data_IF_875877818224
#
_entry.id   IF_875877818224
#
_cell.length_a   1.000
_cell.length_b   1.000
_cell.length_c   1.000
_cell.angle_alpha   90.00
_cell.angle_beta   90.00
_cell.angle_gamma   90.00
#
_symmetry.space_group_name_H-M   'P 1'
#
loop_
_entity.id
_entity.type
_entity.pdbx_description
1 polymer ?
#
# COMPACT_ATOMS: atom_id res chain seq x y z
N UNK A 1 12.55 -17.86 -8.22
CA UNK A 1 12.39 -19.02 -7.20
C UNK A 1 13.05 -19.06 -6.05
N UNK A 2 12.25 -19.19 -4.99
CA UNK A 2 12.98 -19.38 -3.32
C UNK A 2 13.57 -20.44 -2.80
N UNK A 3 14.48 -20.11 -1.74
CA UNK A 3 15.10 -21.07 -1.27
C UNK A 3 14.04 -21.64 -0.40
N UNK A 4 14.43 -22.90 0.16
CA UNK A 4 12.98 -24.13 0.23
C UNK A 4 12.85 -23.89 2.27
N UNK A 5 14.28 -23.25 2.59
CA UNK A 5 14.77 -23.28 3.88
C UNK A 5 14.23 -24.56 5.15
N UNK A 6 14.73 -25.86 4.41
CA UNK A 6 14.02 -26.78 4.85
C UNK A 6 15.25 -26.55 6.62
N UNK A 7 16.12 -26.36 6.31
CA UNK A 7 17.18 -26.15 7.52
C UNK A 7 16.62 -25.60 9.01
N UNK A 8 15.70 -24.53 8.54
CA UNK A 8 15.18 -23.84 9.35
C UNK A 8 13.60 -24.88 9.55
N UNK A 9 12.88 -25.22 8.26
CA UNK A 9 11.29 -25.98 9.30
C UNK A 9 11.46 -26.77 9.36
N UNK A 10 12.20 -27.36 9.36
CA UNK A 10 12.17 -28.90 10.01
C UNK A 10 12.72 -28.43 11.45
N UNK A 11 12.97 -28.11 11.80
CA UNK A 11 13.43 -27.13 13.20
C UNK A 11 12.64 -26.70 14.40
N UNK A 12 11.58 -26.68 13.75
CA UNK A 12 10.00 -25.73 14.56
C UNK A 12 8.54 -26.62 13.72
N UNK A 13 7.90 -27.17 14.62
CA UNK A 13 6.87 -28.09 13.97
C UNK A 13 5.72 -27.55 13.57
N UNK A 14 5.24 -26.33 13.84
CA UNK A 14 4.27 -25.06 13.16
C UNK A 14 4.56 -24.98 11.91
N UNK A 15 3.78 -24.66 11.02
CA UNK A 15 3.86 -24.08 9.84
C UNK A 15 4.15 -22.44 10.30
N UNK A 16 5.06 -21.42 9.17
CA UNK A 16 5.56 -20.44 9.12
C UNK A 16 3.94 -19.83 9.24
N UNK A 17 4.18 -18.27 10.25
CA UNK A 17 3.14 -17.11 10.68
C UNK A 17 3.17 -16.76 8.52
N UNK A 18 4.44 -16.41 8.73
CA UNK A 18 4.22 -15.56 7.34
C UNK A 18 5.62 -15.72 6.54
N UNK A 19 5.90 -15.18 5.93
CA UNK A 19 7.86 -14.97 4.61
C UNK A 19 7.76 -13.63 4.52
N UNK A 20 9.28 -13.03 4.76
CA UNK A 20 9.50 -12.26 4.53
C UNK A 20 9.80 -11.41 2.38
N UNK A 21 10.04 -10.63 2.29
CA UNK A 21 10.39 -10.70 0.81
C UNK A 21 11.52 -11.48 -0.05
N UNK A 22 12.29 -11.95 0.93
CA UNK A 22 13.46 -13.24 0.51
C UNK A 22 12.63 -14.72 0.69
N UNK A 23 11.25 -14.60 0.80
CA UNK A 23 10.43 -16.15 1.70
C UNK A 23 11.01 -16.80 2.81
N UNK A 24 11.97 -16.21 3.49
CA UNK A 24 12.11 -16.56 4.96
C UNK A 24 10.95 -16.58 5.73
N UNK A 25 10.86 -18.06 6.45
CA UNK A 25 9.87 -18.27 7.20
C UNK A 25 9.82 -17.57 8.62
N UNK A 26 8.70 -17.22 9.38
CA UNK A 26 8.83 -16.29 9.98
C UNK A 26 7.80 -16.65 11.10
N UNK A 27 8.23 -16.91 12.43
CA UNK A 27 6.94 -17.84 13.60
C UNK A 27 7.12 -16.34 14.08
N UNK A 28 5.28 -16.34 14.69
CA UNK A 28 5.04 -15.30 15.13
C UNK A 28 4.04 -14.21 14.67
N UNK A 29 3.84 -13.10 15.51
CA UNK A 29 2.86 -12.06 15.23
C UNK A 29 3.80 -11.20 14.05
N UNK A 30 3.08 -11.00 13.21
CA UNK A 30 3.78 -9.82 12.06
C UNK A 30 4.15 -8.50 12.98
N UNK A 31 5.83 -8.49 12.78
CA UNK A 31 5.98 -6.68 13.03
C UNK A 31 6.70 -5.90 12.12
N UNK A 32 6.19 -4.86 11.81
CA UNK A 32 7.63 -3.71 10.69
C UNK A 32 8.76 -4.38 10.85
N UNK A 33 9.14 -4.11 12.51
CA UNK A 33 10.45 -4.17 12.76
C UNK A 33 11.00 -4.90 12.08
N UNK A 34 10.70 -6.55 11.95
CA UNK A 34 10.98 -8.33 11.85
C UNK A 34 11.09 -8.26 10.26
N UNK A 35 10.65 -6.99 9.23
CA UNK A 35 10.96 -7.49 8.16
C UNK A 35 12.60 -7.31 7.72
N UNK A 36 13.04 -7.65 6.61
CA UNK A 36 14.51 -8.07 6.17
C UNK A 36 14.74 -6.88 5.72
N UNK A 37 14.37 -5.82 5.27
CA UNK A 37 15.08 -4.87 4.82
C UNK A 37 14.83 -3.54 6.32
N UNK A 38 16.24 -3.72 6.72
CA UNK A 38 16.13 -2.28 7.86
C UNK A 38 15.77 -1.09 7.22
N UNK A 39 15.91 -0.93 6.65
CA UNK A 39 16.26 1.07 5.77
C UNK A 39 14.38 0.97 5.81
N UNK A 40 13.78 0.05 5.68
CA UNK A 40 12.28 0.17 5.08
C UNK A 40 11.46 1.27 5.35
N UNK A 41 10.65 2.19 4.91
CA UNK A 41 9.90 3.26 4.99
C UNK A 41 8.50 2.40 5.43
N UNK A 42 8.35 1.80 4.83
CA UNK A 42 6.87 1.00 4.71
C UNK A 42 6.82 -0.27 4.78
N UNK A 43 6.10 -1.07 5.20
CA UNK A 43 6.05 -2.55 5.54
C UNK A 43 4.94 -2.84 5.37
N UNK A 44 4.22 -4.03 4.74
CA UNK A 44 3.40 -4.50 4.32
C UNK A 44 3.22 -5.91 4.83
N UNK A 45 1.89 -6.40 5.41
CA UNK A 45 1.52 -8.12 5.16
C UNK A 45 0.21 -8.25 4.72
N UNK A 46 0.68 -8.70 3.59
CA UNK A 46 -0.33 -9.56 2.56
C UNK A 46 -0.87 -11.12 2.50
N UNK A 47 -2.08 -11.03 2.35
CA UNK A 47 -2.53 -12.27 2.07
C UNK A 47 -2.56 -12.50 0.90
N UNK A 48 -1.62 -13.75 0.49
CA UNK A 48 -1.65 -14.14 -0.67
C UNK A 48 -1.68 -15.68 -0.96
N UNK A 49 -2.24 -15.92 -2.35
CA UNK A 49 -2.37 -17.57 -2.62
C UNK A 49 -1.21 -17.98 -4.16
N UNK A 50 -1.04 -18.95 -4.09
CA UNK A 50 -0.17 -19.48 -5.40
C UNK A 50 -1.10 -19.67 -6.13
N UNK A 51 -0.98 -19.35 -7.33
CA UNK A 51 -2.02 -18.82 -8.27
C UNK A 51 -2.23 -20.64 -9.35
N UNK A 52 -1.14 -21.51 -9.13
CA UNK A 52 -1.48 -23.04 -9.52
C UNK A 52 -2.65 -23.72 -8.37
N UNK A 53 -2.36 -23.93 -7.36
CA UNK A 53 -3.15 -24.56 -6.13
C UNK A 53 -3.93 -23.55 -5.34
N UNK A 54 -3.69 -22.54 -5.37
CA UNK A 54 -4.68 -21.72 -4.28
C UNK A 54 -4.06 -21.79 -2.53
N UNK A 55 -3.08 -22.55 -2.76
CA UNK A 55 -2.43 -22.35 -1.21
C UNK A 55 -2.23 -21.31 -0.82
N UNK A 56 -2.78 -20.65 0.34
CA UNK A 56 -2.75 -19.37 1.10
C UNK A 56 -1.70 -19.13 2.09
N UNK A 57 -0.84 -18.03 1.55
CA UNK A 57 0.33 -17.58 2.37
C UNK A 57 0.29 -15.69 3.21
N UNK A 58 1.21 -15.64 4.01
CA UNK A 58 1.09 -14.30 4.57
C UNK A 58 2.50 -13.58 3.81
N UNK A 59 2.82 -12.85 3.05
CA UNK A 59 3.78 -12.03 3.26
C UNK A 59 3.99 -10.82 3.26
N UNK A 60 5.32 -10.87 3.84
CA UNK A 60 5.55 -9.05 4.28
C UNK A 60 5.88 -8.48 2.66
N UNK A 61 6.28 -7.28 2.09
CA UNK A 61 6.64 -6.20 1.41
C UNK A 61 7.01 -5.25 2.10
N UNK A 62 8.38 -4.97 1.49
CA UNK A 62 8.46 -3.05 1.78
C UNK A 62 8.67 -2.68 0.33
N UNK A 63 8.75 -2.83 -0.30
CA UNK A 63 9.20 -2.15 -1.56
C UNK A 63 8.33 -2.51 -2.67
N UNK A 64 7.62 -1.44 -3.48
CA UNK A 64 6.85 -2.42 -5.01
C UNK A 64 7.78 -3.36 -5.51
N UNK A 65 7.24 -4.24 -6.76
CA UNK A 65 7.89 -5.03 -7.34
C UNK A 65 7.91 -4.25 -8.71
N UNK A 66 7.16 -3.29 -9.02
CA UNK A 66 7.59 -3.03 -10.45
C UNK A 66 8.18 -1.22 -10.26
N UNK A 67 9.28 -1.10 -10.60
CA UNK A 67 9.99 0.07 -9.98
C UNK A 67 9.61 1.10 -10.62
N UNK A 68 8.69 1.74 -11.74
CA UNK A 68 7.94 2.39 -11.16
C UNK A 68 7.10 2.98 -10.70
N UNK A 69 6.55 1.72 -9.94
CA UNK A 69 5.85 2.32 -8.25
C UNK A 69 6.88 3.23 -7.56
N UNK A 70 6.52 4.48 -7.06
CA UNK A 70 7.13 4.90 -6.32
C UNK A 70 7.43 4.61 -5.06
N UNK A 71 6.41 3.81 -4.82
CA UNK A 71 6.57 3.32 -3.17
C UNK A 71 5.14 2.14 -2.69
N UNK A 72 4.87 1.31 -1.99
CA UNK A 72 4.09 0.32 -1.42
C UNK A 72 2.98 1.32 -1.46
N UNK A 73 2.35 1.92 -1.03
CA UNK A 73 1.32 2.61 -0.82
C UNK A 73 1.06 3.38 -2.42
N UNK A 74 1.28 3.53 -2.82
CA UNK A 74 0.72 3.70 -4.62
C UNK A 74 0.50 2.56 -5.41
N UNK A 75 1.80 1.49 -4.97
CA UNK A 75 1.43 -0.04 -5.83
C UNK A 75 -0.08 -0.30 -4.93
N UNK A 76 -0.34 -0.39 -3.73
CA UNK A 76 -1.31 -0.77 -3.52
C UNK A 76 -2.75 0.26 -4.08
N UNK A 77 -2.84 1.32 -4.38
CA UNK A 77 -3.44 2.29 -4.72
C UNK A 77 -3.86 1.76 -6.36
N UNK A 78 -2.97 0.98 -6.89
CA UNK A 78 -2.96 0.98 -8.56
C UNK A 78 -2.90 -0.26 -8.49
N UNK A 79 -3.29 -1.25 -7.46
CA UNK A 79 -3.50 -2.71 -7.59
C UNK A 79 -2.31 -3.54 -8.23
N UNK A 80 -0.48 -2.44 -8.43
CA UNK A 80 0.62 -2.72 -8.87
C UNK A 80 0.82 -3.47 -7.56
N UNK A 81 0.96 -4.18 -6.49
CA UNK A 81 1.10 -4.83 -5.97
C UNK A 81 1.46 -5.99 -5.77
N UNK A 82 2.42 -6.67 -6.10
CA UNK A 82 3.46 -8.08 -6.36
C UNK A 82 4.33 -8.40 -5.74
N UNK A 83 4.36 -9.45 -4.88
CA UNK A 83 5.28 -10.21 -4.34
C UNK A 83 6.13 -11.26 -4.88
N UNK A 84 5.97 -11.82 -6.26
CA UNK A 84 6.36 -12.64 -7.58
C UNK A 84 6.04 -14.13 -7.10
N UNK A 85 7.28 -15.13 -7.01
CA UNK A 85 6.57 -16.16 -6.60
C UNK A 85 6.28 -16.71 -5.36
N UNK A 86 5.42 -17.64 -5.12
CA UNK A 86 5.26 -18.17 -4.21
C UNK A 86 6.48 -19.06 -3.12
N UNK A 87 6.79 -18.55 -1.30
CA UNK A 87 7.48 -19.85 -1.25
C UNK A 87 7.80 -20.84 -1.07
N UNK A 88 8.97 -21.35 -1.59
CA UNK A 88 9.39 -22.47 -2.13
C UNK A 88 9.08 -23.56 -0.16
N UNK A 89 7.98 -23.96 -0.36
CA UNK A 89 7.26 -24.72 1.34
C UNK A 89 6.79 -25.83 0.49
N UNK A 90 7.16 -25.94 -0.82
CA UNK A 90 6.72 -27.68 -1.40
C UNK A 90 5.07 -27.59 -1.72
N UNK A 91 4.19 -26.14 -1.63
CA UNK A 91 3.17 -26.21 -1.94
C UNK A 91 2.20 -27.00 -3.31
N UNK A 92 2.97 -27.00 -3.88
CA UNK A 92 2.62 -28.09 -5.33
C UNK A 92 3.66 -28.29 -6.05
N UNK A 93 3.60 -28.81 -6.98
CA UNK A 93 4.97 -29.09 -8.14
C UNK A 93 5.45 -28.38 -8.86
N UNK A 94 4.29 -27.04 -9.24
CA UNK A 94 5.05 -25.69 -10.06
C UNK A 94 5.07 -24.75 -9.47
N UNK A 95 4.73 -24.41 -7.83
CA UNK A 95 4.60 -23.87 -6.88
C UNK A 95 6.09 -23.11 -6.86
N UNK A 96 7.29 -23.14 -6.73
CA UNK A 96 8.24 -23.19 -7.05
C UNK A 96 8.89 -22.15 -8.57
N UNK A 97 8.10 -22.13 -9.05
CA UNK A 97 8.06 -21.94 -10.87
C UNK A 97 7.17 -20.92 -10.70
N UNK A 98 5.90 -20.76 -10.58
CA UNK A 98 4.84 -20.06 -10.82
C UNK A 98 4.64 -18.82 -10.27
N UNK A 99 3.48 -17.74 -10.16
CA UNK A 99 3.10 -16.88 -9.02
C UNK A 99 2.52 -16.74 -7.51
N UNK A 100 2.36 -15.46 -7.26
CA UNK A 100 1.12 -15.60 -5.85
C UNK A 100 0.31 -14.94 -6.70
N UNK A 101 -0.90 -14.53 -6.23
CA UNK A 101 -1.92 -13.78 -6.47
C UNK A 101 -2.40 -13.19 -5.22
N UNK A 102 -2.11 -11.87 -4.75
CA UNK A 102 -1.84 -10.67 -3.96
C UNK A 102 -3.36 -10.34 -3.94
N UNK A 103 -4.56 -11.56 -2.23
CA UNK A 103 -5.70 -11.19 -2.27
C UNK A 103 -6.19 -9.89 -1.05
N UNK A 104 -5.21 -9.30 -0.23
CA UNK A 104 -5.67 -9.16 1.10
C UNK A 104 -4.37 -8.03 1.37
N UNK A 105 -4.21 -6.38 1.95
CA UNK A 105 -3.53 -6.41 2.75
C UNK A 105 -3.85 -6.03 4.02
N UNK A 106 -3.29 -7.03 4.94
CA UNK A 106 -4.09 -7.36 6.07
C UNK A 106 -3.20 -6.42 7.25
N UNK A 107 -1.95 -5.46 6.99
CA UNK A 107 -1.77 -4.75 7.94
C UNK A 107 -0.77 -4.05 6.73
N UNK A 108 -0.78 -2.43 7.14
CA UNK A 108 0.09 -1.48 6.46
C UNK A 108 1.01 -0.24 7.39
N UNK A 109 2.12 -0.37 6.93
CA UNK A 109 2.78 0.13 7.90
C UNK A 109 3.63 1.07 7.53
N UNK A 110 4.13 2.32 7.77
CA UNK A 110 4.89 3.09 7.49
C UNK A 110 5.41 3.70 8.32
N UNK A 111 6.86 4.80 8.52
CA UNK A 111 7.60 5.60 8.77
C UNK A 111 8.36 6.25 7.81
N UNK A 112 8.87 8.11 9.42
CA UNK A 112 10.51 8.00 8.81
C UNK A 112 11.27 7.21 9.26
N UNK A 113 12.68 7.50 8.66
CA UNK A 113 14.18 6.40 9.25
C UNK A 113 14.26 7.29 10.73
N UNK A 114 14.57 6.36 11.16
CA UNK A 114 14.94 6.68 12.68
C UNK A 114 13.53 6.73 13.64
N UNK A 115 12.40 6.88 13.01
CA UNK A 115 11.17 6.87 14.05
C UNK A 115 10.61 6.00 13.80
N UNK A 116 9.71 5.50 14.68
CA UNK A 116 8.90 4.52 15.03
C UNK A 116 7.79 3.97 14.16
N UNK A 117 7.10 3.17 14.16
CA UNK A 117 6.25 2.48 13.13
C UNK A 117 4.92 3.21 13.40
N UNK A 118 4.08 3.24 12.25
CA UNK A 118 2.96 4.20 12.19
C UNK A 118 2.15 2.99 11.77
N UNK A 119 1.29 2.27 12.22
CA UNK A 119 -0.14 1.42 11.22
C UNK A 119 -1.32 2.52 10.70
N UNK A 120 -1.13 2.19 9.34
CA UNK A 120 -2.67 3.04 8.48
C UNK A 120 -3.52 2.10 7.94
N UNK A 121 -4.70 2.33 8.73
CA UNK A 121 -5.26 0.69 8.16
C UNK A 121 -6.66 1.38 7.12
N UNK A 122 -6.03 2.64 6.60
CA UNK A 122 -7.03 2.81 5.52
C UNK A 122 -6.10 2.33 3.99
N UNK A 123 -4.85 1.71 4.20
CA UNK A 123 -4.65 0.71 3.14
C UNK A 123 -4.41 -0.61 3.36
N UNK A 124 -4.99 -0.80 4.67
CA UNK A 124 -5.51 -2.52 4.50
C UNK A 124 -7.20 -3.23 4.10
N UNK A 125 -7.05 -2.94 2.55
CA UNK A 125 -8.29 -3.03 1.85
C UNK A 125 -7.85 -4.85 0.94
N UNK A 126 -9.16 -5.04 0.52
CA UNK A 126 -8.95 -6.33 -0.25
C UNK A 126 -8.24 -6.31 -1.58
N UNK A 127 -8.09 -7.23 -2.09
CA UNK A 127 -7.91 -7.33 -3.82
C UNK A 127 -6.20 -6.12 -3.95
N UNK A 128 -5.35 -6.52 -4.49
CA UNK A 128 -4.70 -5.80 -4.61
C UNK A 128 -3.49 -5.90 -5.47
N UNK A 129 -3.71 -6.90 -5.90
CA UNK A 129 -2.85 -7.45 -7.50
C UNK A 129 -3.81 -7.53 -8.59
N UNK A 130 -3.74 -6.41 -9.88
CA UNK A 130 -4.28 -7.45 -10.59
C UNK A 130 -4.01 -8.12 -11.12
N UNK A 131 -5.22 -8.98 -11.66
CA UNK A 131 -3.89 -10.42 -12.63
C UNK A 131 -3.32 -10.37 -13.74
N UNK A 132 -2.51 -10.61 -13.73
CA UNK A 132 -1.47 -10.36 -15.04
C UNK A 132 -1.52 -11.82 -16.55
N UNK A 133 -3.10 -12.37 -15.96
CA UNK A 133 -3.42 -13.40 -17.01
C UNK A 133 -5.05 -13.45 -16.91
N UNK A 134 -5.26 -13.73 -18.42
CA UNK A 134 -6.63 -13.97 -19.14
C UNK A 134 -7.21 -15.47 -18.31
N UNK A 135 -6.81 -16.15 -17.37
CA UNK A 135 -7.44 -17.33 -16.82
C UNK A 135 -8.87 -17.29 -16.64
N UNK A 136 -9.50 -17.88 -17.18
CA UNK A 136 -10.79 -18.05 -16.23
C UNK A 136 -11.09 -18.70 -14.62
N UNK A 137 -10.06 -19.22 -14.25
CA UNK A 137 -9.68 -19.74 -13.12
C UNK A 137 -9.55 -18.50 -11.66
N UNK A 138 -9.76 -17.47 -12.38
CA UNK A 138 -9.43 -16.13 -11.43
C UNK A 138 -10.93 -15.64 -10.58
N UNK A 139 -12.37 -16.09 -11.61
CA UNK A 139 -13.10 -15.40 -11.38
C UNK A 139 -13.40 -16.10 -10.10
N UNK A 140 -13.14 -17.15 -9.79
CA UNK A 140 -13.58 -18.36 -8.10
C UNK A 140 -12.79 -17.37 -6.95
N UNK A 141 -11.91 -16.55 -7.17
CA UNK A 141 -11.08 -16.04 -6.07
C UNK A 141 -12.06 -14.64 -5.62
N UNK A 142 -12.22 -14.09 -6.40
CA UNK A 142 -13.04 -12.93 -6.43
C UNK A 142 -14.36 -12.61 -5.49
N UNK A 143 -14.74 -12.56 -4.22
CA UNK A 143 -15.75 -11.69 -3.90
C UNK A 143 -15.44 -10.22 -4.81
N UNK A 144 -16.53 -9.98 -6.17
CA UNK A 144 -16.23 -8.75 -6.31
C UNK A 144 -17.11 -7.69 -5.45
N UNK A 145 -17.79 -8.37 -4.26
CA UNK A 145 -18.89 -7.23 -3.42
C UNK A 145 -18.05 -6.63 -2.82
N UNK A 146 -16.53 -6.68 -2.38
CA UNK A 146 -16.18 -6.20 -0.88
C UNK A 146 -15.35 -5.09 -1.34
N UNK A 147 -14.86 -4.29 -2.40
CA UNK A 147 -14.24 -3.24 -2.61
C UNK A 147 -14.89 -1.72 -2.39
N UNK A 148 -15.05 -0.88 -1.88
CA UNK A 148 -15.97 0.63 -2.24
C UNK A 148 -15.09 1.32 -2.69
N UNK A 149 -15.65 2.11 -3.79
CA UNK A 149 -15.07 2.65 -4.64
C UNK A 149 -13.66 3.35 -4.51
N UNK A 150 -12.70 3.63 -5.11
CA UNK A 150 -11.74 4.31 -5.15
C UNK A 150 -11.44 5.27 -6.46
N UNK A 151 -12.11 6.17 -7.21
CA UNK A 151 -11.72 6.49 -8.60
C UNK A 151 -10.88 7.44 -8.49
N UNK A 152 -9.21 7.09 -7.78
CA UNK A 152 -8.53 7.75 -8.32
C UNK A 152 -7.31 7.21 -8.74
N UNK A 153 -7.11 7.16 -9.69
CA UNK A 153 -5.51 6.46 -10.24
C UNK A 153 -4.21 7.26 -10.45
N UNK A 154 -3.28 7.40 -9.73
CA UNK A 154 -2.15 8.33 -9.41
C UNK A 154 -0.72 7.77 -9.78
N UNK A 155 -0.79 7.79 -11.24
CA UNK A 155 0.40 7.27 -12.31
C UNK A 155 1.81 8.10 -11.44
N UNK A 156 2.74 7.36 -11.56
CA UNK A 156 4.34 7.57 -10.84
C UNK A 156 4.08 8.73 -10.07
N UNK A 157 4.37 8.79 -9.26
CA UNK A 157 4.00 10.51 -8.05
C UNK A 157 5.16 11.59 -8.41
N UNK A 158 5.24 12.43 -9.09
CA UNK A 158 6.46 13.21 -8.94
C UNK A 158 7.15 13.86 -8.13
N UNK A 159 8.23 13.56 -7.91
CA UNK A 159 8.73 14.87 -6.61
C UNK A 159 8.43 15.97 -6.13
N UNK A 160 7.82 16.40 -7.16
CA UNK A 160 7.11 17.72 -6.98
C UNK A 160 5.61 17.83 -7.59
N UNK A 161 4.48 17.73 -6.79
CA UNK A 161 3.00 17.88 -7.32
C UNK A 161 2.92 18.94 -8.17
N UNK A 162 2.62 17.85 -9.39
CA UNK A 162 2.42 18.84 -11.07
C UNK A 162 1.13 17.93 -11.87
N UNK A 163 0.33 18.84 -12.34
CA UNK A 163 -0.13 17.92 -13.81
C UNK A 163 -1.59 17.78 -13.09
N UNK A 164 -2.49 17.41 -13.65
CA UNK A 164 -3.58 17.40 -13.52
C UNK A 164 -4.63 16.57 -12.62
N UNK A 165 -3.99 15.74 -11.98
CA UNK A 165 -3.76 15.22 -10.36
C UNK A 165 -3.75 15.92 -9.61
N UNK A 166 -3.38 16.91 -9.38
CA UNK A 166 -2.99 17.68 -8.48
C UNK A 166 -3.45 18.76 -8.26
N UNK A 167 -3.98 19.42 -9.50
CA UNK A 167 -5.38 19.96 -10.23
C UNK A 167 -6.25 19.83 -9.67
N UNK A 168 -6.89 18.39 -9.76
CA UNK A 168 -7.99 17.88 -9.87
C UNK A 168 -7.85 18.28 -7.95
N UNK A 169 -7.42 17.69 -6.98
CA UNK A 169 -7.14 17.78 -5.57
C UNK A 169 -7.24 19.19 -4.98
N UNK A 170 -6.49 20.17 -5.65
CA UNK A 170 -7.12 21.42 -5.27
C UNK A 170 -8.20 21.84 -5.76
N UNK A 171 -8.71 21.63 -6.80
CA UNK A 171 -9.78 22.00 -7.00
C UNK A 171 -10.98 21.01 -6.05
N UNK A 172 -10.87 19.68 -5.96
CA UNK A 172 -11.97 19.49 -4.91
C UNK A 172 -11.58 19.95 -3.23
N UNK A 173 -10.21 20.39 -3.16
CA UNK A 173 -10.15 21.13 -1.66
C UNK A 173 -10.82 22.16 -1.77
N UNK A 174 -10.69 22.99 -2.88
CA UNK A 174 -11.35 24.74 -3.38
C UNK A 174 -12.80 24.36 -3.20
N UNK A 175 -13.05 23.41 -3.14
CA UNK A 175 -15.12 23.21 -3.66
C UNK A 175 -15.20 23.11 -2.41
N UNK A 176 -14.48 22.22 -1.18
CA UNK A 176 -15.03 21.99 0.44
C UNK A 176 -14.65 23.37 1.16
N UNK A 177 -13.85 24.14 0.66
CA UNK A 177 -12.94 25.12 1.39
C UNK A 177 -12.92 26.54 0.97
N UNK A 178 -14.36 26.99 0.07
CA UNK A 178 -14.28 27.95 -0.80
C UNK A 178 -13.78 29.50 0.21
N UNK A 179 -13.88 29.36 1.60
CA UNK A 179 -12.60 30.49 2.08
C UNK A 179 -10.86 30.63 1.86
N UNK A 180 -10.42 29.11 1.34
CA UNK A 180 -9.32 29.18 1.49
C UNK A 180 -8.75 29.68 0.38
N UNK A 181 -7.70 30.90 -0.25
CA UNK A 181 -6.59 30.95 -0.95
C UNK A 181 -6.39 29.95 -1.43
N UNK A 182 -6.18 29.79 -2.78
CA UNK A 182 -6.13 28.41 -3.48
C UNK A 182 -4.07 28.42 -3.12
N UNK A 183 -3.11 29.44 -3.38
CA UNK A 183 -2.23 29.29 -2.81
C UNK A 183 -2.03 28.46 -1.29
N UNK A 184 -2.97 28.52 -0.36
CA UNK A 184 -2.53 27.90 1.21
C UNK A 184 -3.12 26.40 0.79
N UNK A 185 -4.39 26.35 -0.03
CA UNK A 185 -4.76 25.21 -0.61
C UNK A 185 -3.42 24.12 -1.12
N UNK A 186 -3.12 24.73 -2.08
CA UNK A 186 -1.80 24.29 -2.81
C UNK A 186 -0.29 23.92 -1.91
N UNK A 187 -0.02 25.04 -0.76
CA UNK A 187 1.26 25.01 -0.30
C UNK A 187 0.61 23.82 0.92
N UNK A 188 -0.79 23.77 1.53
CA UNK A 188 -0.98 22.71 2.09
C UNK A 188 -0.98 21.45 1.49
N UNK A 189 -1.49 21.11 0.86
CA UNK A 189 -1.56 19.73 -0.25
C UNK A 189 0.20 19.76 -0.83
N UNK A 190 1.29 20.66 -0.95
CA UNK A 190 2.71 20.60 -0.88
C UNK A 190 3.24 20.28 0.22
N UNK A 191 2.54 20.43 1.11
CA UNK A 191 3.01 19.93 2.84
C UNK A 191 2.95 18.49 3.16
N UNK A 192 1.83 18.17 2.65
CA UNK A 192 1.73 16.86 2.83
C UNK A 192 2.14 15.67 1.79
N UNK A 193 2.17 16.14 0.32
CA UNK A 193 2.89 15.84 -0.80
C UNK A 193 4.34 15.45 -0.37
N UNK A 194 5.42 16.36 0.18
CA UNK A 194 6.88 15.92 0.60
C UNK A 194 6.94 15.06 2.05
N UNK A 195 5.55 15.13 2.54
CA UNK A 195 5.58 14.28 3.63
C UNK A 195 5.16 12.70 3.52
N UNK A 196 4.07 12.68 2.87
CA UNK A 196 3.65 10.61 2.86
C UNK A 196 2.73 10.87 1.38
N UNK A 197 2.84 9.98 0.69
CA UNK A 197 2.03 9.35 -0.32
C UNK A 197 0.58 9.05 -0.32
N UNK A 198 -0.16 9.26 -1.30
CA UNK A 198 -1.73 8.96 -1.63
C UNK A 198 -2.24 7.87 -0.77
N UNK A 199 -2.64 8.70 0.31
CA UNK A 199 -3.62 8.14 1.19
C UNK A 199 -5.03 8.72 1.42
N UNK A 200 -6.57 8.55 1.81
CA UNK A 200 -7.82 9.25 2.24
C UNK A 200 -6.85 10.33 3.33
N UNK A 201 -5.90 9.45 3.76
CA UNK A 201 -5.73 10.43 4.89
C UNK A 201 -5.04 12.35 4.59
N UNK A 202 -4.02 12.06 3.44
CA UNK A 202 -3.52 13.55 2.98
C UNK A 202 -4.48 14.66 2.93
N UNK A 203 -5.70 13.95 2.19
CA UNK A 203 -7.23 15.14 2.34
C UNK A 203 -7.27 15.28 3.74
N UNK A 204 -7.02 14.21 4.52
CA UNK A 204 -7.78 14.50 5.78
C UNK A 204 -6.57 15.47 6.33
N UNK A 205 -5.13 15.51 6.04
CA UNK A 205 -4.58 15.97 7.04
C UNK A 205 -4.25 17.42 6.19
N UNK A 206 -4.17 17.17 5.13
CA UNK A 206 -4.88 18.91 4.36
C UNK A 206 -5.99 19.68 4.70
N UNK A 207 -7.02 19.11 5.14
CA UNK A 207 -8.47 19.09 5.45
C UNK A 207 -7.77 19.56 6.83
N UNK A 208 -7.23 19.19 7.61
CA UNK A 208 -6.57 19.73 9.41
C UNK A 208 -5.46 20.77 9.36
N UNK A 209 -4.30 20.82 8.40
CA UNK A 209 -4.02 21.75 8.10
C UNK A 209 -4.70 23.19 7.51
N UNK A 210 -5.74 23.02 6.75
CA UNK A 210 -6.45 24.69 6.69
C UNK A 210 -7.38 24.46 7.55
N UNK A 211 -7.71 23.74 8.39
CA UNK A 211 -8.35 24.49 9.86
C UNK A 211 -7.77 24.42 10.62
N UNK A 212 -6.47 24.47 10.62
CA UNK A 212 -5.95 25.28 11.25
C UNK A 212 -5.44 26.59 11.19
N UNK A 213 -5.57 27.05 10.10
CA UNK A 213 -5.10 27.93 9.39
C UNK A 213 -5.99 28.87 9.65
N UNK A 214 -5.78 30.08 10.66
CA UNK A 214 -6.37 31.39 11.05
C UNK A 214 -6.58 32.10 9.51
N UNK A 215 -7.62 32.21 8.94
CA UNK A 215 -8.16 32.75 7.56
C UNK A 215 -8.61 34.12 8.06
N UNK A 216 -7.51 35.33 7.32
CA UNK A 216 -8.14 36.36 7.61
C UNK A 216 -9.35 36.58 7.28
N UNK A 217 -10.33 37.10 8.73
CA UNK A 217 -11.56 37.20 9.04
C UNK A 217 -12.23 37.69 7.19
N UNK A 218 -13.46 37.23 6.56
CA UNK A 218 -13.78 37.83 5.35
C UNK A 218 -14.72 39.36 6.64
N UNK A 219 -13.62 40.03 6.42
CA UNK A 219 -13.88 41.35 6.18
C UNK A 219 -15.76 41.85 5.78
N UNK A 220 -16.28 41.83 6.34
CA UNK A 220 -18.19 42.45 5.73
C UNK A 220 -18.29 43.52 6.36
N UNK A 221 -17.12 44.13 4.95
CA UNK A 221 -17.79 45.49 4.72
C UNK A 221 -19.59 45.46 4.15
N UNK A 222 -20.32 45.25 4.88
CA UNK A 222 -21.64 45.82 4.49
C UNK A 222 -21.65 47.32 4.30
N UNK A 223 -21.73 47.92 3.00
CA UNK A 223 -22.11 49.55 2.87
C UNK A 223 -23.56 49.59 2.76
#
# INVERSE_FOLDING_TARGET
MYTNYADIRSRISEEPSWFDESAVPRYGPFKPDAVANFYAREAVLVLAACQRCGRQFRLAITRPYFKEDADVATAICHRGQHYGDPPNIGCCEAGPSTTVVELEVLEYWWRRLGYDWIREASFEVGVVSEVMSDDYRYEAYYDVDRNPEFPLSFGSIPKEPKGAQFEELVTELLKRYPAAPREAVEAALRSVWTERMFSRRCFQLAEDALAVFQWPGASTHFS
#
